data_IF_178926443693
#
_entry.id   IF_178926443693
#
_cell.length_a   1.000
_cell.length_b   1.000
_cell.length_c   1.000
_cell.angle_alpha   90.00
_cell.angle_beta   90.00
_cell.angle_gamma   90.00
#
_symmetry.space_group_name_H-M   'P 1'
#
loop_
_entity.id
_entity.type
_entity.pdbx_description
1 polymer ?
#
# COMPACT_ATOMS: atom_id res chain seq x y z
N UNK A 1 -10.92 11.41 -7.89
CA UNK A 1 -11.50 10.42 -7.22
C UNK A 1 -11.48 10.29 -5.34
N UNK A 2 -12.07 10.14 -5.16
CA UNK A 2 -12.42 10.06 -3.76
C UNK A 2 -12.33 8.66 -3.27
N UNK A 3 -11.09 8.69 -2.13
CA UNK A 3 -11.47 7.27 -1.15
C UNK A 3 -12.46 7.37 -0.22
N UNK A 4 -12.96 6.44 0.18
CA UNK A 4 -14.02 6.60 1.24
C UNK A 4 -13.01 6.39 2.71
N UNK A 5 -14.04 6.50 3.40
CA UNK A 5 -13.45 6.88 5.22
C UNK A 5 -12.18 5.60 5.61
N UNK A 6 -12.44 4.38 4.93
CA UNK A 6 -11.71 3.41 5.28
C UNK A 6 -9.63 3.37 4.42
N UNK A 7 -10.34 4.22 3.63
CA UNK A 7 -8.86 4.05 2.32
C UNK A 7 -8.32 5.14 2.56
N UNK A 8 -6.45 4.85 2.71
CA UNK A 8 -5.76 6.12 3.21
C UNK A 8 -4.66 5.94 1.88
N UNK A 9 -4.19 7.32 1.09
CA UNK A 9 -3.20 6.73 -0.15
C UNK A 9 -2.29 7.83 0.82
N UNK A 10 -0.87 6.88 0.44
CA UNK A 10 0.68 7.56 1.16
C UNK A 10 1.70 7.35 -0.04
N UNK A 11 2.45 8.38 -0.31
CA UNK A 11 3.08 8.87 -1.22
C UNK A 11 4.97 9.25 -0.83
N UNK A 12 5.57 7.78 -1.23
CA UNK A 12 6.49 7.77 -0.92
C UNK A 12 7.36 8.10 -1.96
N UNK A 13 8.28 9.72 -2.03
CA UNK A 13 8.97 10.00 -2.85
C UNK A 13 10.34 8.81 -2.76
N UNK A 14 11.21 8.68 -3.92
CA UNK A 14 12.43 8.28 -3.90
C UNK A 14 13.17 9.56 -4.61
N UNK A 15 14.88 9.39 -4.46
CA UNK A 15 15.87 10.54 -5.22
C UNK A 15 15.68 10.34 -6.67
N UNK A 16 15.50 9.06 -6.96
CA UNK A 16 15.34 8.47 -8.87
C UNK A 16 14.23 9.28 -9.39
N UNK A 17 14.43 10.30 -10.35
CA UNK A 17 13.69 11.10 -10.83
C UNK A 17 13.01 10.41 -11.87
N UNK A 18 13.53 9.66 -12.61
CA UNK A 18 13.11 8.93 -14.16
C UNK A 18 13.42 7.30 -13.15
N UNK A 19 12.17 6.82 -13.85
CA UNK A 19 12.08 5.19 -13.51
C UNK A 19 10.69 4.30 -13.27
N UNK A 20 10.40 3.44 -12.72
CA UNK A 20 8.76 2.88 -12.76
C UNK A 20 8.78 3.53 -11.54
N UNK A 21 6.81 3.93 -11.59
CA UNK A 21 5.97 4.16 -10.36
C UNK A 21 5.36 3.20 -10.34
N UNK A 22 5.19 3.24 -8.83
CA UNK A 22 4.28 1.48 -8.63
C UNK A 22 3.21 2.25 -7.40
N UNK A 23 2.27 1.18 -7.23
CA UNK A 23 1.06 1.71 -6.67
C UNK A 23 1.10 0.23 -6.01
N UNK A 24 0.93 0.10 -4.45
CA UNK A 24 0.88 -0.83 -3.83
C UNK A 24 -0.46 -1.09 -2.91
N UNK A 25 -1.67 -1.28 -3.58
CA UNK A 25 -2.95 -1.66 -2.71
C UNK A 25 -3.07 -2.97 -1.98
N UNK A 26 -2.98 -2.67 -0.63
CA UNK A 26 -3.38 -3.59 0.62
C UNK A 26 -4.81 -3.04 1.05
N UNK A 27 -5.47 -4.27 0.79
CA UNK A 27 -6.65 -4.22 0.90
C UNK A 27 -7.41 -5.40 2.18
N UNK A 28 -8.34 -5.14 3.26
CA UNK A 28 -9.10 -5.55 3.90
C UNK A 28 -10.76 -5.54 3.63
N UNK A 29 -11.11 -7.12 2.65
CA UNK A 29 -12.44 -6.93 2.34
C UNK A 29 -13.58 -7.59 3.54
N UNK A 30 -13.24 -8.10 4.38
CA UNK A 30 -13.94 -8.97 5.56
C UNK A 30 -14.73 -8.01 6.06
N UNK A 31 -15.84 -7.81 6.10
CA UNK A 31 -17.00 -6.95 7.02
C UNK A 31 -16.92 -5.77 5.98
N UNK A 32 -16.54 -5.42 5.05
CA UNK A 32 -16.58 -4.30 4.23
C UNK A 32 -17.44 -4.52 2.95
N UNK A 33 -18.70 -4.77 2.91
CA UNK A 33 -19.25 -4.69 1.66
C UNK A 33 -18.50 -3.54 0.22
N UNK A 34 -18.08 -4.09 -0.92
CA UNK A 34 -18.02 -3.10 -1.53
C UNK A 34 -16.47 -2.71 -1.85
N UNK A 35 -15.62 -3.63 -0.95
CA UNK A 35 -14.26 -3.27 -1.02
C UNK A 35 -13.64 -3.67 -1.80
N UNK A 36 -13.39 -4.84 -2.50
CA UNK A 36 -13.14 -5.09 -3.63
C UNK A 36 -13.50 -4.40 -5.20
N UNK A 37 -14.60 -3.68 -5.21
CA UNK A 37 -14.79 -3.09 -6.26
C UNK A 37 -14.01 -1.95 -5.95
N UNK A 38 -13.88 -1.18 -5.04
CA UNK A 38 -13.25 -0.10 -4.33
C UNK A 38 -11.72 -0.11 -4.87
N UNK A 39 -11.23 -1.08 -4.30
CA UNK A 39 -9.39 -1.68 -4.72
C UNK A 39 -9.50 -2.05 -6.14
N UNK A 40 -10.27 -2.28 -6.86
CA UNK A 40 -10.15 -2.50 -8.43
C UNK A 40 -10.07 -1.14 -9.43
N UNK A 41 -10.94 0.12 -8.45
CA UNK A 41 -11.43 1.29 -8.69
C UNK A 41 -10.28 1.84 -9.05
N UNK A 42 -9.53 1.78 -7.61
CA UNK A 42 -8.36 2.15 -7.55
C UNK A 42 -6.45 1.79 -8.16
N UNK A 43 -7.19 0.56 -8.78
CA UNK A 43 -6.15 -0.38 -9.40
C UNK A 43 -6.20 0.42 -10.70
N UNK A 44 -7.22 0.67 -11.26
CA UNK A 44 -7.19 0.97 -12.43
C UNK A 44 -6.78 2.64 -12.69
N UNK A 45 -7.26 3.18 -11.76
CA UNK A 45 -6.86 4.60 -11.74
C UNK A 45 -5.79 4.96 -11.40
N UNK A 46 -4.86 4.21 -10.56
CA UNK A 46 -3.51 4.07 -10.83
C UNK A 46 -3.02 3.55 -11.99
N UNK A 47 -2.90 3.06 -12.52
CA UNK A 47 -2.55 2.18 -13.71
C UNK A 47 -2.33 3.25 -14.76
N UNK A 48 -3.77 4.41 -15.05
CA UNK A 48 -3.89 5.17 -15.85
C UNK A 48 -3.23 6.39 -15.95
N UNK A 49 -2.64 6.33 -14.42
CA UNK A 49 -1.29 7.38 -14.26
C UNK A 49 -0.09 6.81 -14.54
N UNK A 50 0.17 5.52 -15.50
CA UNK A 50 1.37 5.27 -15.65
C UNK A 50 2.02 3.67 -14.22
N UNK A 51 1.28 4.08 -13.65
CA UNK A 51 1.87 2.98 -12.24
C UNK A 51 1.62 1.55 -12.40
N UNK A 52 2.65 0.74 -12.31
CA UNK A 52 2.75 -0.69 -12.10
C UNK A 52 1.79 -1.15 -10.90
N UNK A 53 0.93 -1.73 -10.72
CA UNK A 53 -0.02 -2.10 -9.83
C UNK A 53 0.21 -3.35 -8.87
N UNK A 54 0.57 -3.48 -7.61
CA UNK A 54 0.41 -4.20 -6.69
C UNK A 54 -0.49 -4.36 -5.95
N UNK A 55 -1.57 -5.77 -5.73
CA UNK A 55 -2.96 -5.55 -5.44
C UNK A 55 -2.80 -6.65 -4.55
N UNK A 56 -2.93 -6.36 -3.20
CA UNK A 56 -3.19 -7.71 -2.41
C UNK A 56 -4.37 -7.27 -1.15
N UNK A 57 -4.96 -8.52 -1.11
CA UNK A 57 -6.13 -9.04 0.36
C UNK A 57 -5.26 -8.77 1.19
N UNK A 58 -5.52 -8.48 2.26
CA UNK A 58 -4.80 -8.95 4.19
C UNK A 58 -6.22 -9.40 4.87
N UNK A 59 -5.70 -10.10 5.80
CA UNK A 59 -6.89 -10.68 7.22
C UNK A 59 -6.08 -10.26 8.37
N UNK A 60 -4.96 -10.80 8.74
CA UNK A 60 -4.42 -10.83 10.03
C UNK A 60 -3.24 -9.80 9.73
N UNK A 61 -2.77 -9.52 10.87
CA UNK A 61 -1.67 -8.58 11.17
C UNK A 61 -0.18 -9.16 10.61
N UNK A 62 -0.45 -10.54 10.94
CA UNK A 62 0.96 -10.80 10.58
C UNK A 62 1.58 -10.71 8.75
N UNK A 63 0.21 -11.21 8.33
CA UNK A 63 0.21 -11.70 6.79
C UNK A 63 0.76 -9.92 6.23
N UNK A 64 0.29 -8.85 7.16
CA UNK A 64 1.07 -7.96 6.44
C UNK A 64 2.58 -7.49 6.17
N UNK A 65 3.63 -8.35 7.32
CA UNK A 65 4.44 -7.78 7.38
C UNK A 65 4.90 -8.47 5.63
N UNK A 66 4.19 -9.81 5.49
CA UNK A 66 4.91 -11.14 4.60
C UNK A 66 4.00 -10.32 3.33
N UNK A 67 3.43 -9.36 3.42
CA UNK A 67 3.06 -8.73 1.79
C UNK A 67 3.68 -7.53 1.83
N UNK A 68 4.15 -7.19 2.71
CA UNK A 68 5.26 -5.72 2.75
C UNK A 68 6.35 -6.37 1.84
N UNK A 69 7.12 -7.63 2.21
CA UNK A 69 8.38 -8.30 1.61
C UNK A 69 7.98 -8.83 0.92
N UNK A 70 6.92 -9.54 -0.09
CA UNK A 70 6.81 -9.73 -1.46
C UNK A 70 6.64 -8.56 -2.32
N UNK A 71 5.49 -7.58 -2.05
CA UNK A 71 5.68 -6.08 -2.78
C UNK A 71 7.19 -6.01 -3.16
N UNK A 72 8.11 -5.33 -1.76
CA UNK A 72 9.13 -5.04 -2.26
C UNK A 72 9.87 -5.76 -2.93
N UNK A 73 9.47 -6.95 -2.94
CA UNK A 73 10.67 -8.27 -4.13
C UNK A 73 10.32 -8.17 -5.21
N UNK A 74 9.20 -7.08 -5.69
CA UNK A 74 8.50 -7.51 -7.11
C UNK A 74 8.53 -5.79 -7.54
N UNK A 75 9.27 -4.76 -6.87
CA UNK A 75 9.29 -3.37 -6.72
C UNK A 75 10.63 -3.52 -7.16
N UNK A 76 10.96 -2.89 -8.74
CA UNK A 76 12.73 -2.77 -9.08
C UNK A 76 13.28 -1.41 -8.16
N UNK A 77 14.84 -1.57 -8.56
CA UNK A 77 15.57 -0.54 -7.94
C UNK A 77 15.26 0.62 -8.61
N UNK A 78 14.88 0.45 -10.33
CA UNK A 78 14.60 2.31 -10.22
C UNK A 78 13.17 2.73 -10.48
N UNK A 79 12.41 2.03 -9.23
CA UNK A 79 11.49 2.99 -8.29
C UNK A 79 11.62 4.59 -8.71
N UNK A 80 11.25 5.21 -8.86
CA UNK A 80 11.15 6.39 -9.05
C UNK A 80 9.67 7.28 -8.02
N UNK A 81 8.69 6.36 -7.77
CA UNK A 81 7.71 6.81 -7.04
C UNK A 81 7.03 6.03 -6.75
N UNK A 82 6.44 5.78 -4.95
CA UNK A 82 5.93 4.24 -4.78
C UNK A 82 4.51 5.23 -3.94
N UNK A 83 3.31 4.47 -4.44
CA UNK A 83 1.96 4.87 -4.07
C UNK A 83 1.76 4.06 -2.65
N UNK A 84 1.40 4.11 -2.02
CA UNK A 84 0.72 2.80 -0.85
C UNK A 84 -0.53 3.23 -0.58
N UNK A 85 -1.50 2.81 -0.90
CA UNK A 85 -3.17 2.69 -0.61
C UNK A 85 -3.48 1.31 0.62
N UNK A 86 -3.96 2.01 1.25
CA UNK A 86 -4.24 1.14 2.61
C UNK A 86 -5.58 1.22 3.08
N UNK A 87 -6.65 0.33 2.79
CA UNK A 87 -7.76 -0.36 3.18
C UNK A 87 -8.34 -0.75 3.70
N UNK A 88 -8.83 -0.78 5.25
CA UNK A 88 -9.61 -1.36 5.87
C UNK A 88 -10.34 -0.92 6.76
N UNK A 89 -11.08 -1.40 7.66
CA UNK A 89 -11.69 -0.90 9.14
C UNK A 89 -10.36 -0.17 9.74
N UNK A 90 -10.70 0.71 10.69
CA UNK A 90 -9.60 1.12 11.66
C UNK A 90 -9.75 2.67 12.14
N UNK A 91 -9.24 3.36 12.59
CA UNK A 91 -9.30 4.42 13.31
C UNK A 91 -8.10 5.12 13.07
N UNK A 92 -7.92 6.63 13.43
CA UNK A 92 -7.26 7.56 13.06
C UNK A 92 -5.32 6.80 13.07
N UNK A 93 -4.41 7.00 12.02
CA UNK A 93 -3.36 6.53 12.63
C UNK A 93 -3.55 5.02 11.95
N UNK A 94 -4.13 4.18 12.42
CA UNK A 94 -4.33 2.94 12.51
C UNK A 94 -5.19 1.89 11.81
N UNK A 95 -4.97 0.71 10.56
CA UNK A 95 -5.67 -0.33 10.61
C UNK A 95 -5.96 -1.02 11.89
N UNK A 96 -7.32 -1.31 11.13
CA UNK A 96 -7.61 -2.79 12.61
C UNK A 96 -7.79 -4.33 11.31
N UNK A 97 -7.32 -5.26 12.46
CA UNK A 97 -7.22 -6.78 10.97
C UNK A 97 -8.49 -7.15 11.50
N UNK A 98 -8.51 -8.75 11.21
CA UNK A 98 -9.71 -9.39 11.25
C UNK A 98 -10.23 -9.84 12.85
N UNK A 99 -9.54 -9.72 13.59
CA UNK A 99 -9.29 -10.26 15.05
C UNK A 99 -9.40 -8.59 15.62
N UNK A 100 -9.31 -7.47 15.23
CA UNK A 100 -9.11 -6.12 16.16
C UNK A 100 -8.13 -5.99 16.64
N UNK A 101 -6.82 -6.63 16.17
CA UNK A 101 -5.81 -5.90 16.50
C UNK A 101 -5.24 -4.75 15.04
N UNK A 102 -4.69 -3.60 16.12
CA UNK A 102 -4.51 -2.39 15.28
C UNK A 102 -3.18 -2.24 15.16
N UNK A 103 -2.96 -1.86 13.86
CA UNK A 103 -1.88 -1.52 13.27
C UNK A 103 -1.70 -0.34 12.90
N UNK A 104 -0.25 0.05 13.45
CA UNK A 104 -0.14 2.00 13.20
C UNK A 104 0.32 1.89 11.62
N UNK A 105 -0.37 2.93 10.96
CA UNK A 105 -0.45 2.75 10.05
C UNK A 105 1.39 3.14 9.34
N UNK A 106 1.73 3.96 10.73
CA UNK A 106 3.45 4.73 10.10
C UNK A 106 4.66 3.19 10.37
N UNK A 107 4.43 2.48 11.11
CA UNK A 107 4.41 0.82 11.17
C UNK A 107 5.02 0.43 9.78
N UNK A 108 3.80 0.24 8.84
CA UNK A 108 3.99 -0.01 8.04
C UNK A 108 4.41 0.85 7.17
N UNK A 109 4.50 2.13 6.84
CA UNK A 109 4.76 2.99 6.13
C UNK A 109 6.69 2.82 6.06
N UNK A 110 7.24 2.54 7.54
CA UNK A 110 8.22 2.52 7.86
C UNK A 110 8.97 1.24 7.58
N UNK A 111 7.96 0.28 7.59
CA UNK A 111 8.47 -1.44 6.75
C UNK A 111 8.90 -1.12 5.23
N UNK A 112 7.90 -0.09 4.26
CA UNK A 112 8.58 0.18 2.84
C UNK A 112 9.60 0.93 2.89
N UNK A 113 9.83 2.07 3.80
CA UNK A 113 10.71 3.01 3.68
C UNK A 113 12.55 2.31 3.81
N UNK A 114 11.89 1.50 4.87
CA UNK A 114 13.26 0.82 5.51
C UNK A 114 13.93 -0.35 4.11
N UNK A 115 13.19 -1.20 3.96
CA UNK A 115 13.07 -2.49 3.11
C UNK A 115 13.67 -1.58 1.60
N UNK A 116 12.88 -0.57 1.23
CA UNK A 116 13.06 0.02 0.05
C UNK A 116 14.83 1.14 -0.44
N UNK A 117 14.64 1.18 0.92
CA UNK A 117 15.75 2.10 1.13
C UNK A 117 17.14 1.13 0.58
N UNK A 118 17.32 0.15 0.98
CA UNK A 118 18.23 -0.83 0.96
C UNK A 118 18.66 -0.96 -0.59
N UNK A 119 17.46 -0.98 -1.49
CA UNK A 119 17.99 -0.67 -3.24
C UNK A 119 17.43 0.37 -4.06
N UNK A 120 16.90 1.09 -3.49
CA UNK A 120 16.26 2.45 -4.27
C UNK A 120 16.15 3.60 -2.96
N UNK A 121 17.25 4.60 -3.15
CA UNK A 121 17.84 5.52 -2.23
C UNK A 121 16.33 6.41 -2.19
N UNK A 122 16.30 6.78 -0.57
CA UNK A 122 14.85 8.09 -0.37
C UNK A 122 14.93 9.32 -0.79
N UNK A 123 14.31 10.20 -1.29
CA UNK A 123 14.43 11.38 -1.53
C UNK A 123 14.38 12.43 -0.19
#
# INVERSE_FOLDING_TARGET
>A
QQLSPHSSQYIIPYKQKKGKRYGVILFRSEGRQGAVAEADDLEQALQATGCDVIKMEWSEAAELHIMIESARSRIVADCSLLIVCLMSHGSRGALADSHGKRIPVNDILHQFSVLLAQETPLV
#
